data_IF_388876179084
#
_entry.id   IF_388876179084
#
_cell.length_a   1.000
_cell.length_b   1.000
_cell.length_c   1.000
_cell.angle_alpha   90.00
_cell.angle_beta   90.00
_cell.angle_gamma   90.00
#
_symmetry.space_group_name_H-M   'P 1'
#
loop_
_entity.id
_entity.type
_entity.pdbx_description
1 polymer ?
#
# COMPACT_ATOMS: atom_id res chain seq x y z
N UNK A 1 6.49 -17.78 -5.99
CA UNK A 1 6.10 -18.09 -4.63
C UNK A 1 4.70 -18.98 -4.32
N UNK A 2 4.40 -20.05 -4.00
CA UNK A 2 3.23 -20.62 -3.92
C UNK A 2 2.69 -19.89 -2.83
N UNK A 3 1.36 -19.11 -3.07
CA UNK A 3 0.42 -18.47 -1.87
C UNK A 3 -0.56 -19.54 -1.42
N UNK A 4 -0.30 -19.94 0.05
CA UNK A 4 -0.88 -20.83 0.65
C UNK A 4 -1.59 -20.53 2.05
N UNK A 5 -2.00 -20.70 3.04
CA UNK A 5 -2.47 -20.13 4.30
C UNK A 5 -1.36 -19.71 5.28
N UNK A 6 -0.28 -20.44 5.36
CA UNK A 6 0.64 -20.18 5.97
C UNK A 6 1.96 -19.82 5.42
N UNK A 7 1.53 -19.10 4.45
CA UNK A 7 2.25 -17.66 3.59
C UNK A 7 0.99 -16.22 4.45
N UNK A 8 0.35 -16.64 3.97
CA UNK A 8 -0.52 -15.31 4.79
C UNK A 8 -0.40 -15.34 6.10
N UNK A 9 -0.35 -16.32 6.90
CA UNK A 9 -0.33 -16.35 8.61
C UNK A 9 1.18 -15.61 8.78
N UNK A 10 2.00 -15.70 7.92
CA UNK A 10 3.54 -15.45 7.94
C UNK A 10 3.72 -13.99 7.49
N UNK A 11 2.51 -13.31 7.05
CA UNK A 11 2.48 -11.97 6.43
C UNK A 11 1.64 -11.42 7.68
N UNK A 12 0.76 -11.89 8.11
CA UNK A 12 0.09 -11.14 8.90
C UNK A 12 0.99 -10.98 10.44
N UNK A 13 1.59 -12.38 10.73
CA UNK A 13 2.79 -11.79 12.07
C UNK A 13 3.92 -11.04 11.36
N UNK A 14 4.50 -10.78 10.22
CA UNK A 14 5.28 -9.44 9.64
C UNK A 14 4.48 -8.25 9.72
N UNK A 15 3.44 -7.95 9.71
CA UNK A 15 2.91 -6.65 9.21
C UNK A 15 2.21 -6.20 10.80
N UNK A 16 2.17 -7.10 11.30
CA UNK A 16 1.30 -6.74 12.55
C UNK A 16 1.45 -5.37 13.54
N UNK A 17 2.71 -5.04 13.29
CA UNK A 17 3.24 -3.55 14.13
C UNK A 17 2.89 -2.45 13.57
N UNK A 18 2.99 -2.91 12.26
CA UNK A 18 2.31 -2.00 11.16
C UNK A 18 1.25 -1.09 10.68
N UNK A 19 0.37 -2.56 10.86
CA UNK A 19 -0.98 -2.04 10.36
C UNK A 19 -2.11 -1.84 10.97
N UNK A 20 -3.24 -1.28 11.06
CA UNK A 20 -4.47 -0.99 11.87
C UNK A 20 -4.93 -2.69 11.71
N UNK A 21 -5.96 -3.32 12.86
CA UNK A 21 -6.94 -4.41 12.75
C UNK A 21 -7.29 -3.03 12.33
N UNK A 22 -8.14 -3.02 11.10
CA UNK A 22 -8.98 -2.23 11.11
C UNK A 22 -10.78 -2.92 11.52
N UNK A 23 -11.75 -1.62 11.70
CA UNK A 23 -12.58 -1.79 12.58
C UNK A 23 -13.43 -2.75 11.22
N UNK A 24 -14.91 -3.48 11.71
CA UNK A 24 -16.17 -3.89 11.06
C UNK A 24 -17.13 -3.51 11.40
N UNK A 25 -17.90 -2.69 10.29
CA UNK A 25 -18.92 -2.18 10.68
C UNK A 25 -20.10 -2.67 10.09
N UNK A 26 -21.87 -2.23 10.57
CA UNK A 26 -22.60 -3.07 9.88
C UNK A 26 -23.80 -2.13 9.98
N UNK A 27 -24.72 -2.11 9.22
CA UNK A 27 -25.86 -1.25 8.62
C UNK A 27 -26.81 -2.01 8.68
N UNK A 28 -28.19 -1.37 9.45
CA UNK A 28 -29.10 -2.32 10.32
C UNK A 28 -30.39 -1.84 9.11
N UNK A 29 -30.12 -1.14 8.22
CA UNK A 29 -31.06 -0.55 6.66
C UNK A 29 -30.77 -1.53 5.55
N UNK A 30 -29.10 -1.55 5.73
CA UNK A 30 -29.01 -2.56 4.33
C UNK A 30 -28.93 -3.85 5.17
N UNK A 31 -29.02 -4.58 6.20
CA UNK A 31 -29.13 -5.76 6.84
C UNK A 31 -30.73 -5.56 6.06
N UNK A 32 -31.48 -4.96 6.30
CA UNK A 32 -33.34 -4.72 6.16
C UNK A 32 -33.63 -4.92 4.53
N UNK A 33 -32.80 -4.06 4.38
CA UNK A 33 -32.99 -4.38 2.59
C UNK A 33 -32.99 -5.20 1.93
N UNK A 34 -31.91 -6.36 2.50
CA UNK A 34 -31.22 -7.50 1.54
C UNK A 34 -31.16 -8.38 2.17
N UNK A 35 -32.19 -8.65 3.27
CA UNK A 35 -32.76 -9.97 4.06
C UNK A 35 -31.58 -10.54 4.44
N UNK A 36 -29.85 -9.67 4.74
CA UNK A 36 -28.99 -10.71 5.17
C UNK A 36 -28.50 -9.77 6.25
N UNK A 37 -26.97 -10.60 6.56
CA UNK A 37 -26.31 -9.44 7.61
C UNK A 37 -24.75 -8.86 7.08
N UNK A 38 -24.94 -7.86 6.87
CA UNK A 38 -23.91 -7.31 5.97
C UNK A 38 -22.55 -6.35 7.06
N UNK A 39 -21.16 -7.25 6.64
CA UNK A 39 -20.09 -6.71 7.04
C UNK A 39 -19.51 -5.84 6.67
N UNK A 40 -18.58 -4.83 6.81
CA UNK A 40 -17.81 -3.73 6.15
C UNK A 40 -16.69 -3.73 6.56
N UNK A 41 -15.38 -4.29 5.95
CA UNK A 41 -14.03 -4.44 6.51
C UNK A 41 -13.68 -2.83 6.08
N UNK A 42 -13.45 -2.23 7.01
CA UNK A 42 -13.25 -0.67 6.36
C UNK A 42 -11.41 -0.48 6.29
N UNK A 43 -11.07 -1.29 5.20
CA UNK A 43 -9.61 -0.64 4.79
C UNK A 43 -9.54 0.74 4.16
N UNK A 44 -10.40 1.37 4.17
CA UNK A 44 -10.34 2.88 3.99
C UNK A 44 -9.58 3.85 5.29
N UNK A 45 -9.61 2.92 6.29
CA UNK A 45 -9.18 3.25 7.87
C UNK A 45 -7.93 2.94 7.94
N UNK A 46 -7.21 2.24 6.96
CA UNK A 46 -6.08 1.58 7.11
C UNK A 46 -4.85 2.56 7.57
N UNK A 47 -3.53 2.57 7.47
CA UNK A 47 -2.67 3.18 7.17
C UNK A 47 -2.26 3.76 5.42
N UNK A 48 -2.05 4.72 5.48
CA UNK A 48 -1.90 4.97 3.68
C UNK A 48 -3.23 5.16 3.20
N UNK A 49 -3.99 4.83 4.15
CA UNK A 49 -5.99 5.12 3.36
C UNK A 49 -6.36 4.31 2.88
N UNK A 50 -5.47 3.04 2.79
CA UNK A 50 -6.43 1.50 1.69
C UNK A 50 -5.45 0.57 2.35
N UNK A 51 -5.66 -0.89 2.04
CA UNK A 51 -5.41 -2.22 2.30
C UNK A 51 -3.60 -2.49 1.88
N UNK A 52 -3.33 -1.23 0.81
CA UNK A 52 -2.15 -1.56 -0.32
C UNK A 52 -1.18 -1.39 0.95
N UNK A 53 -1.16 -0.70 2.17
CA UNK A 53 -0.44 -1.16 3.41
C UNK A 53 -0.01 -2.56 3.77
N UNK A 54 -0.92 -2.95 3.85
CA UNK A 54 -0.48 -4.68 3.86
C UNK A 54 0.44 -5.49 3.38
N UNK A 55 -0.20 -5.16 2.02
CA UNK A 55 1.28 -6.06 1.17
C UNK A 55 2.52 -5.13 0.56
N UNK A 56 2.87 -4.00 0.81
CA UNK A 56 3.68 -2.96 0.94
C UNK A 56 4.64 -3.69 2.19
N UNK A 57 4.00 -3.24 3.28
CA UNK A 57 4.80 -3.51 4.50
C UNK A 57 5.12 -4.82 4.32
N UNK A 58 4.01 -6.52 4.49
CA UNK A 58 4.85 -7.70 4.13
C UNK A 58 5.87 -7.75 3.40
N UNK A 59 6.01 -7.36 1.76
CA UNK A 59 7.11 -7.07 0.89
C UNK A 59 8.36 -6.71 1.03
N UNK A 60 8.72 -4.92 2.17
CA UNK A 60 9.44 -4.48 2.28
C UNK A 60 10.26 -5.33 3.47
N UNK A 61 9.28 -5.77 4.37
CA UNK A 61 10.10 -6.22 5.69
C UNK A 61 10.55 -8.04 4.82
N UNK A 62 10.00 -8.13 3.81
CA UNK A 62 10.69 -9.78 3.81
C UNK A 62 11.92 -9.57 2.91
N UNK A 63 12.19 -8.25 2.47
CA UNK A 63 13.68 -8.25 1.96
C UNK A 63 14.82 -8.25 3.24
N UNK A 64 15.71 -8.87 3.09
CA UNK A 64 16.87 -8.81 3.73
C UNK A 64 17.45 -7.30 3.57
N UNK A 65 18.52 -7.15 4.30
CA UNK A 65 19.26 -5.57 4.42
C UNK A 65 20.31 -5.37 3.17
N UNK A 66 20.86 -6.36 2.66
CA UNK A 66 21.17 -6.64 1.64
C UNK A 66 21.00 -5.56 0.48
N UNK A 67 19.16 -6.50 0.36
CA UNK A 67 18.21 -6.39 -0.74
C UNK A 67 17.83 -4.75 -0.50
N UNK A 68 17.88 -3.66 0.78
CA UNK A 68 17.09 -2.75 0.70
C UNK A 68 18.41 -2.18 0.49
N UNK A 69 20.14 -1.55 0.41
CA UNK A 69 21.06 -1.25 -0.12
C UNK A 69 20.60 -0.13 -0.92
N UNK A 70 19.92 -1.01 -2.27
CA UNK A 70 19.31 0.10 -3.16
C UNK A 70 18.06 0.89 -3.42
N UNK A 71 17.31 1.08 -1.79
CA UNK A 71 16.00 1.40 -1.98
C UNK A 71 15.01 0.53 -2.80
N UNK A 72 13.61 0.88 -2.62
CA UNK A 72 12.39 -0.14 -3.43
C UNK A 72 11.96 0.92 -4.51
N UNK A 73 11.29 0.35 -5.40
CA UNK A 73 10.75 1.09 -6.55
C UNK A 73 9.65 0.31 -6.45
N UNK A 74 8.63 1.60 -7.50
CA UNK A 74 7.50 0.92 -8.19
C UNK A 74 6.79 2.49 -9.23
N UNK A 75 5.59 2.29 -9.65
CA UNK A 75 4.94 2.77 -10.65
C UNK A 75 3.57 2.39 -9.80
N UNK A 76 2.73 3.66 -9.72
CA UNK A 76 1.63 3.77 -9.15
C UNK A 76 1.04 5.19 -9.22
N UNK A 77 0.09 5.48 -9.60
CA UNK A 77 -0.69 6.86 -9.32
C UNK A 77 -1.25 7.37 -8.03
N UNK A 78 -0.86 6.26 -6.75
CA UNK A 78 -1.84 6.47 -5.89
C UNK A 78 -1.49 5.64 -4.61
N UNK A 79 -2.46 5.00 -4.36
CA UNK A 79 -2.70 4.44 -3.07
C UNK A 79 -1.29 2.97 -2.86
N UNK A 80 -0.84 3.03 -3.59
CA UNK A 80 0.06 1.75 -3.85
C UNK A 80 1.74 2.38 -3.51
N UNK A 81 1.69 3.45 -4.23
CA UNK A 81 2.63 4.68 -4.28
C UNK A 81 2.60 5.22 -2.35
N UNK A 82 2.02 5.33 -2.18
CA UNK A 82 1.99 6.01 -0.56
C UNK A 82 2.42 4.69 0.25
N UNK A 83 1.42 3.83 0.28
CA UNK A 83 2.13 2.24 0.90
C UNK A 83 3.69 1.81 0.89
N UNK A 84 4.01 2.16 0.07
CA UNK A 84 5.57 0.96 -0.26
C UNK A 84 6.44 2.51 0.40
N UNK A 85 5.99 3.94 -0.05
CA UNK A 85 6.82 5.00 0.54
C UNK A 85 6.42 4.79 2.29
N UNK A 86 5.70 4.24 2.48
CA UNK A 86 5.10 4.76 3.88
C UNK A 86 6.08 3.25 4.35
N UNK A 87 6.14 2.05 4.10
CA UNK A 87 6.79 0.88 4.19
C UNK A 87 8.39 0.97 4.23
N UNK A 88 8.89 1.70 3.09
CA UNK A 88 10.16 1.74 2.84
C UNK A 88 10.95 3.03 4.30
N UNK A 89 9.76 4.60 4.51
CA UNK A 89 10.14 4.96 5.73
C UNK A 89 10.56 4.17 7.02
N UNK A 90 9.47 3.01 7.53
CA UNK A 90 9.16 1.87 8.97
C UNK A 90 10.92 1.39 8.50
N UNK A 91 11.36 1.00 7.16
CA UNK A 91 12.44 -0.03 7.01
C UNK A 91 13.94 1.14 6.96
N UNK A 92 14.12 2.12 7.58
CA UNK A 92 15.01 3.36 7.06
C UNK A 92 15.44 3.28 5.56
N UNK A 93 14.43 2.53 4.58
CA UNK A 93 15.36 2.67 3.21
C UNK A 93 14.56 3.43 2.10
N UNK A 94 15.05 4.30 0.86
CA UNK A 94 14.44 4.80 0.10
C UNK A 94 13.54 3.83 -0.85
N UNK A 95 12.29 4.62 -1.16
CA UNK A 95 11.14 4.67 -2.07
C UNK A 95 11.39 5.60 -3.13
N UNK A 96 11.42 4.78 -4.55
CA UNK A 96 11.58 5.47 -6.01
C UNK A 96 10.45 5.70 -6.23
N UNK A 97 9.21 6.42 -6.58
CA UNK A 97 8.03 6.29 -6.65
C UNK A 97 7.17 6.83 -8.60
N UNK A 98 7.06 6.12 -9.49
CA UNK A 98 6.67 6.74 -10.58
C UNK A 98 5.65 7.17 -10.46
N UNK A 99 4.89 8.28 -10.96
CA UNK A 99 3.81 8.44 -10.90
C UNK A 99 3.41 9.08 -12.21
N UNK A 100 1.95 9.16 -12.74
CA UNK A 100 1.69 10.09 -13.31
C UNK A 100 1.48 11.61 -13.04
N UNK A 101 1.55 12.30 -14.20
CA UNK A 101 1.70 13.69 -13.88
C UNK A 101 -0.13 14.50 -13.23
N UNK A 102 -1.08 13.78 -14.03
CA UNK A 102 -2.41 14.03 -13.63
C UNK A 102 -2.47 13.25 -12.22
N UNK A 103 -2.07 12.44 -11.64
CA UNK A 103 -2.18 11.83 -10.50
C UNK A 103 -2.79 13.00 -9.26
N UNK A 104 -3.78 12.79 -8.61
CA UNK A 104 -4.29 13.70 -7.89
C UNK A 104 -3.20 14.45 -6.73
N UNK A 105 -3.42 15.69 -6.38
CA UNK A 105 -2.95 16.77 -5.14
C UNK A 105 -2.60 15.18 -4.10
N UNK A 106 -3.50 15.16 -3.78
CA UNK A 106 -3.30 14.73 -2.53
C UNK A 106 -2.63 13.45 -2.55
N UNK A 107 -2.78 12.56 -3.42
CA UNK A 107 -2.03 11.15 -3.22
C UNK A 107 -0.72 11.33 -3.55
N UNK A 108 -0.17 12.73 -4.21
CA UNK A 108 1.54 13.10 -4.46
C UNK A 108 2.13 13.88 -3.26
N UNK A 109 1.06 14.32 -2.79
CA UNK A 109 1.16 14.60 -0.96
C UNK A 109 1.45 13.66 -0.30
N UNK A 110 1.00 12.65 -0.45
CA UNK A 110 0.86 11.30 0.86
C UNK A 110 2.16 10.68 0.59
N UNK A 111 2.43 10.62 -0.59
CA UNK A 111 3.68 10.04 -1.22
C UNK A 111 5.21 10.90 -0.52
N UNK A 112 5.34 11.80 -0.56
CA UNK A 112 6.16 13.22 -0.66
C UNK A 112 6.28 13.06 1.14
N UNK A 113 4.92 12.99 1.90
CA UNK A 113 5.12 12.63 3.57
C UNK A 113 5.44 11.80 4.02
N UNK A 114 5.93 10.73 3.33
CA UNK A 114 6.64 9.27 3.80
C UNK A 114 7.87 9.54 2.95
N UNK A 115 8.19 10.29 2.73
CA UNK A 115 9.52 11.09 2.07
C UNK A 115 9.75 10.26 0.50
N UNK A 116 9.05 9.85 0.07
CA UNK A 116 9.17 8.75 -1.10
C UNK A 116 9.79 9.75 -2.23
N UNK A 117 10.30 9.75 -3.12
CA UNK A 117 10.81 10.13 -4.66
C UNK A 117 10.59 9.78 -5.92
N UNK A 118 9.58 11.13 -5.94
CA UNK A 118 8.87 11.04 -7.48
C UNK A 118 9.41 11.63 -8.55
N UNK A 119 9.38 10.53 -10.17
CA UNK A 119 9.38 11.14 -10.71
C UNK A 119 8.01 10.76 -11.67
N UNK A 120 8.06 11.60 -12.66
CA UNK A 120 6.64 12.21 -13.14
C UNK A 120 6.80 11.16 -14.31
N UNK A 121 5.68 10.79 -14.73
CA UNK A 121 5.73 10.24 -16.78
C UNK A 121 4.04 10.79 -16.87
N UNK A 122 4.04 10.23 -18.19
CA UNK A 122 2.85 10.19 -18.46
C UNK A 122 1.36 9.32 -18.53
N UNK A 123 0.40 9.48 -18.42
CA UNK A 123 -0.69 8.93 -17.62
C UNK A 123 -1.00 7.43 -18.62
N UNK A 124 0.37 6.95 -19.35
CA UNK A 124 0.63 5.54 -19.94
C UNK A 124 0.91 4.39 -19.28
N UNK A 125 0.76 2.71 -19.66
CA UNK A 125 1.76 1.78 -18.98
C UNK A 125 2.97 2.09 -19.35
N UNK A 126 3.48 2.14 -20.78
CA UNK A 126 4.63 2.31 -21.48
C UNK A 126 5.02 3.55 -20.42
N UNK A 127 5.38 4.85 -20.86
CA UNK A 127 6.06 5.78 -19.70
C UNK A 127 5.74 5.29 -18.24
N UNK A 128 5.74 4.44 -17.62
CA UNK A 128 5.48 4.39 -16.00
C UNK A 128 6.66 3.56 -16.28
N UNK A 129 6.48 2.56 -17.25
CA UNK A 129 7.76 1.35 -17.05
C UNK A 129 9.32 1.89 -17.56
N UNK A 130 9.10 2.68 -18.62
CA UNK A 130 10.53 3.56 -19.11
C UNK A 130 11.18 4.46 -18.14
N UNK A 131 9.80 4.99 -17.23
CA UNK A 131 10.82 6.30 -15.81
C UNK A 131 10.90 5.06 -14.82
N UNK A 132 10.83 4.21 -14.70
CA UNK A 132 11.07 3.53 -13.79
C UNK A 132 12.90 3.10 -12.87
#
# INVERSE_FOLDING_TARGET
MQIDFQTINNAAERIKAYVHKTPVFTSANLDALLGSNIFFKCENLQKAGAFKSRGAVNSVFSLSVGELQNGVCTHSSGNHAAALARAASLRNTKAYVVMPNNSSKVKIAAVKNYHGEISFCSPNLESREETL
#
